data_IF_193773317430
#
_entry.id   IF_193773317430
#
_cell.length_a   1.000
_cell.length_b   1.000
_cell.length_c   1.000
_cell.angle_alpha   90.00
_cell.angle_beta   90.00
_cell.angle_gamma   90.00
#
_symmetry.space_group_name_H-M   'P 1'
#
loop_
_entity.id
_entity.type
_entity.pdbx_description
1 polymer ?
#
# COMPACT_ATOMS: atom_id res chain seq x y z
N UNK A 1 27.54 -7.40 17.79
CA UNK A 1 26.53 -7.29 18.33
C UNK A 1 26.77 -6.05 17.98
N UNK A 2 26.18 -5.30 16.47
CA UNK A 2 25.93 -4.19 16.02
C UNK A 2 24.91 -3.54 17.28
N UNK A 3 25.71 -2.49 16.86
CA UNK A 3 24.66 -1.40 17.74
C UNK A 3 23.61 -1.19 16.79
N UNK A 4 22.23 -1.16 17.77
CA UNK A 4 20.93 -0.68 16.58
C UNK A 4 21.18 0.79 16.58
N UNK A 5 21.64 1.50 15.56
CA UNK A 5 21.46 2.81 15.27
C UNK A 5 19.73 3.43 16.10
N UNK A 6 19.80 3.77 16.28
CA UNK A 6 18.36 4.59 16.79
C UNK A 6 17.56 5.19 15.36
N UNK A 7 16.50 4.94 15.79
CA UNK A 7 15.58 5.25 14.30
C UNK A 7 15.56 6.68 14.06
N UNK A 8 15.44 6.90 12.82
CA UNK A 8 15.42 8.35 12.11
C UNK A 8 13.99 8.07 12.09
N UNK A 9 13.15 7.41 11.84
CA UNK A 9 11.96 7.72 11.29
C UNK A 9 11.17 6.65 12.38
N UNK A 10 9.87 6.97 13.09
CA UNK A 10 8.77 6.16 13.25
C UNK A 10 7.46 6.13 12.06
N UNK A 11 7.21 4.86 11.74
CA UNK A 11 6.37 4.41 10.88
C UNK A 11 4.98 3.95 11.71
N UNK A 12 3.89 4.75 11.38
CA UNK A 12 2.72 3.90 12.11
C UNK A 12 2.20 3.23 10.94
N UNK A 13 1.75 2.25 11.38
CA UNK A 13 1.28 0.95 10.38
C UNK A 13 0.50 0.12 11.06
N UNK A 14 -0.55 -0.24 10.04
CA UNK A 14 -1.87 -1.18 10.50
C UNK A 14 -1.52 -2.20 10.63
N UNK A 15 -2.15 -2.76 12.45
CA UNK A 15 -1.74 -4.02 12.80
C UNK A 15 -2.72 -4.99 12.66
N UNK A 16 -2.34 -5.91 12.09
CA UNK A 16 -2.92 -7.70 11.76
C UNK A 16 -2.54 -8.65 13.06
N UNK A 17 -3.51 -9.60 13.21
CA UNK A 17 -3.13 -10.86 14.37
C UNK A 17 -1.63 -11.14 13.39
N UNK A 18 -1.28 -11.06 12.54
CA UNK A 18 0.25 -11.58 11.88
C UNK A 18 1.29 -10.97 12.23
N UNK A 19 1.12 -9.98 12.42
CA UNK A 19 2.39 -8.59 13.13
C UNK A 19 3.07 -8.40 12.29
N UNK A 20 2.46 -8.47 10.63
CA UNK A 20 3.34 -7.79 9.48
C UNK A 20 2.35 -6.62 9.16
N UNK A 21 3.05 -5.69 7.88
CA UNK A 21 2.02 -4.82 7.21
C UNK A 21 1.33 -5.67 6.55
N UNK A 22 0.17 -5.60 6.42
CA UNK A 22 -0.70 -5.90 5.04
C UNK A 22 -1.32 -4.48 4.41
N UNK A 23 -1.59 -2.95 4.51
CA UNK A 23 -2.18 -1.91 4.45
C UNK A 23 -0.68 -1.74 2.67
N UNK A 24 -1.48 -1.51 1.35
CA UNK A 24 -0.91 -1.32 0.44
C UNK A 24 -0.39 -0.01 0.14
N UNK A 25 -0.89 0.62 0.91
CA UNK A 25 -0.27 2.30 0.84
C UNK A 25 1.19 2.36 1.97
N UNK A 26 0.43 1.88 3.03
CA UNK A 26 2.32 1.86 3.94
C UNK A 26 3.08 1.08 3.07
N UNK A 27 2.70 -0.41 3.08
CA UNK A 27 4.24 -1.00 1.59
C UNK A 27 4.78 0.14 0.88
N UNK A 28 4.50 0.76 -0.06
CA UNK A 28 4.94 1.94 -0.48
C UNK A 28 6.08 2.85 0.62
N UNK A 29 5.79 3.30 1.31
CA UNK A 29 6.65 3.87 2.09
C UNK A 29 7.79 2.68 2.76
N UNK A 30 7.50 1.64 3.23
CA UNK A 30 8.18 0.63 3.90
C UNK A 30 9.02 0.38 2.73
N UNK A 31 8.94 -0.08 1.74
CA UNK A 31 9.35 -0.66 0.56
C UNK A 31 10.45 0.85 0.29
N UNK A 32 10.14 2.54 0.32
CA UNK A 32 11.13 3.42 0.08
C UNK A 32 12.22 3.70 1.00
N UNK A 33 12.27 3.40 2.49
CA UNK A 33 12.49 3.54 3.64
C UNK A 33 13.89 2.23 3.51
N UNK A 34 12.78 1.24 2.83
CA UNK A 34 14.43 -0.21 3.00
C UNK A 34 14.82 -0.15 1.69
N UNK A 35 14.47 0.52 0.60
CA UNK A 35 15.54 0.67 -0.77
C UNK A 35 16.61 1.83 -0.06
N UNK A 36 16.10 2.79 0.57
CA UNK A 36 17.23 4.13 0.81
C UNK A 36 17.88 3.64 2.46
N UNK A 37 17.58 2.38 2.81
CA UNK A 37 18.43 2.22 4.21
C UNK A 37 18.39 2.88 5.09
N UNK A 38 17.05 4.04 5.40
CA UNK A 38 16.64 4.93 6.16
C UNK A 38 16.33 3.89 7.41
N UNK A 39 16.73 4.27 8.31
CA UNK A 39 16.53 3.48 9.56
C UNK A 39 15.19 3.57 10.39
N UNK A 40 14.27 3.44 10.49
CA UNK A 40 12.67 3.65 11.19
C UNK A 40 12.26 2.07 11.91
N UNK A 41 11.93 2.15 12.81
CA UNK A 41 11.19 1.98 13.87
C UNK A 41 9.65 1.61 13.85
N UNK A 42 8.50 0.64 13.30
CA UNK A 42 7.16 0.76 13.41
C UNK A 42 6.58 0.57 14.21
N UNK A 43 5.67 1.30 14.80
CA UNK A 43 4.52 1.09 15.61
C UNK A 43 2.68 0.73 14.66
N UNK A 44 2.40 -0.33 15.02
CA UNK A 44 1.20 -0.91 14.94
C UNK A 44 0.24 -0.49 15.34
N UNK A 45 -0.61 0.51 14.36
CA UNK A 45 -2.29 0.62 14.86
C UNK A 45 -3.18 0.05 14.43
N UNK A 46 -3.66 -0.68 15.44
CA UNK A 46 -5.02 -1.00 15.34
C UNK A 46 -6.43 -0.48 14.94
N UNK A 47 -7.20 -0.34 13.74
CA UNK A 47 -8.17 0.64 13.43
C UNK A 47 -8.81 1.72 13.81
N UNK A 48 -9.61 0.99 14.91
CA UNK A 48 -10.28 2.30 15.94
C UNK A 48 -9.11 2.61 16.93
N UNK A 49 -7.77 2.75 16.55
CA UNK A 49 -6.74 3.38 17.84
C UNK A 49 -6.27 4.52 16.68
N UNK A 50 -5.83 5.06 15.30
CA UNK A 50 -5.34 5.08 14.40
C UNK A 50 -5.81 6.67 14.54
N UNK A 51 -7.34 6.95 14.77
CA UNK A 51 -7.25 8.10 14.71
C UNK A 51 -6.88 8.97 15.93
N UNK A 52 -7.31 8.50 16.79
CA UNK A 52 -7.16 8.83 19.07
C UNK A 52 -5.57 9.21 18.22
N UNK A 53 -5.09 8.33 18.20
CA UNK A 53 -3.46 8.23 17.92
C UNK A 53 -2.96 9.62 17.58
N UNK A 54 -3.38 9.56 16.38
CA UNK A 54 -3.07 10.60 15.29
C UNK A 54 -2.99 11.96 15.92
N UNK A 55 -4.68 12.03 16.28
CA UNK A 55 -5.25 13.37 17.33
C UNK A 55 -4.21 13.39 18.20
N UNK A 56 -3.83 12.70 18.79
CA UNK A 56 -3.47 13.04 20.26
C UNK A 56 -1.33 13.37 19.79
N UNK A 57 -1.13 12.87 19.10
CA UNK A 57 0.22 13.43 18.43
C UNK A 57 0.28 14.32 17.83
N UNK A 58 -0.79 15.25 17.35
CA UNK A 58 -0.98 16.44 16.88
C UNK A 58 -0.54 16.71 15.12
N UNK A 59 -0.85 15.10 14.85
CA UNK A 59 -0.74 15.47 13.59
C UNK A 59 -1.68 16.11 12.47
N UNK A 60 -0.96 16.90 11.73
CA UNK A 60 -2.02 17.41 10.68
C UNK A 60 -2.23 16.87 9.60
N UNK A 61 -3.69 16.30 9.64
CA UNK A 61 -4.35 15.22 8.64
C UNK A 61 -4.35 15.96 7.01
N UNK A 62 -3.50 17.24 6.99
CA UNK A 62 -3.65 17.92 5.74
C UNK A 62 -4.35 18.50 4.88
N UNK A 63 -4.47 18.46 3.54
CA UNK A 63 -5.71 19.27 2.46
C UNK A 63 -6.13 18.39 1.94
N UNK A 64 -7.56 18.36 1.44
CA UNK A 64 -7.72 16.92 0.09
C UNK A 64 -7.70 17.79 -1.31
N UNK A 65 -8.00 17.10 -2.21
CA UNK A 65 -7.72 17.79 -3.05
C UNK A 65 -9.12 18.82 -3.63
N UNK A 66 -9.87 18.98 -3.06
CA UNK A 66 -10.65 20.44 -2.93
C UNK A 66 -10.69 21.25 -2.61
N UNK A 67 -9.37 21.39 -1.59
CA UNK A 67 -8.54 22.37 -0.73
C UNK A 67 -9.61 22.53 0.53
N UNK A 68 -10.14 21.36 0.39
CA UNK A 68 -11.11 21.80 2.02
C UNK A 68 -9.59 20.46 2.97
N UNK A 69 -9.82 21.26 4.45
CA UNK A 69 -9.21 20.43 5.46
C UNK A 69 -9.44 19.14 5.53
N UNK A 70 -8.59 18.42 5.54
CA UNK A 70 -8.82 16.74 5.40
C UNK A 70 -9.29 16.43 6.58
N UNK A 71 -10.09 15.78 6.97
CA UNK A 71 -10.85 15.40 8.66
C UNK A 71 -10.43 14.10 8.69
N UNK A 72 -9.86 13.20 7.86
CA UNK A 72 -10.22 11.47 7.90
C UNK A 72 -8.01 11.54 8.14
N UNK A 73 -8.32 10.63 9.60
CA UNK A 73 -6.84 10.24 9.81
C UNK A 73 -6.62 9.03 9.62
N UNK A 74 -5.34 8.70 8.93
CA UNK A 74 -4.98 7.42 8.00
C UNK A 74 -3.53 7.06 8.19
N UNK A 75 -3.31 5.44 8.45
CA UNK A 75 -1.85 5.07 7.46
C UNK A 75 -1.38 5.07 6.31
N UNK A 76 -0.03 5.46 5.68
CA UNK A 76 0.94 5.76 6.73
C UNK A 76 0.84 7.32 6.81
N UNK A 77 1.95 7.46 8.71
CA UNK A 77 1.92 8.36 8.94
C UNK A 77 3.27 8.15 9.77
N UNK A 78 4.01 9.60 9.32
CA UNK A 78 5.40 8.59 9.81
C UNK A 78 5.85 10.04 11.06
N UNK A 79 6.81 9.64 12.01
CA UNK A 79 7.19 11.30 12.61
C UNK A 79 8.72 10.85 12.16
N UNK A 80 9.42 12.12 11.60
CA UNK A 80 10.98 12.08 11.16
C UNK A 80 11.27 12.86 12.30
N UNK A 81 12.08 11.92 13.16
CA UNK A 81 13.04 11.75 14.47
C UNK A 81 13.99 13.64 14.41
N UNK A 82 14.27 13.61 13.36
CA UNK A 82 15.77 14.23 13.24
C UNK A 82 14.79 15.95 13.49
N UNK A 83 13.89 15.82 12.77
CA UNK A 83 13.45 17.62 12.24
C UNK A 83 11.81 17.66 13.47
N UNK A 84 11.96 16.32 14.19
CA UNK A 84 10.40 16.43 14.80
C UNK A 84 9.10 16.50 14.19
N UNK A 85 8.90 16.03 12.76
CA UNK A 85 8.03 16.61 11.52
C UNK A 85 6.95 15.39 12.06
N UNK A 86 5.84 15.46 12.03
CA UNK A 86 4.47 14.68 11.69
C UNK A 86 4.35 14.55 10.45
N UNK A 87 4.01 13.63 9.15
CA UNK A 87 3.68 13.43 8.07
C UNK A 87 2.57 12.45 7.98
N UNK A 88 1.35 12.72 7.46
CA UNK A 88 0.36 11.76 7.11
C UNK A 88 0.28 11.87 5.82
N UNK A 89 -0.54 11.02 4.91
CA UNK A 89 -0.74 10.60 3.35
C UNK A 89 0.87 10.55 2.50
N UNK A 90 0.51 9.09 2.08
CA UNK A 90 1.73 8.32 1.20
C UNK A 90 2.88 9.20 0.36
N UNK A 91 1.75 9.71 -0.74
CA UNK A 91 2.35 10.86 -1.27
C UNK A 91 3.41 11.90 -1.13
N UNK A 92 3.07 12.35 -0.02
CA UNK A 92 3.33 13.75 0.81
C UNK A 92 4.82 12.88 1.50
N UNK A 93 4.87 12.10 2.04
CA UNK A 93 6.09 10.92 2.78
C UNK A 93 6.78 10.79 1.32
N UNK A 94 6.16 10.24 0.84
CA UNK A 94 7.32 9.82 -0.45
C UNK A 94 8.22 11.24 -1.02
N UNK A 95 7.60 12.58 -0.90
CA UNK A 95 8.50 13.66 -1.92
C UNK A 95 9.10 13.84 -0.15
N UNK A 96 8.72 13.89 0.99
CA UNK A 96 9.28 14.35 2.30
C UNK A 96 10.61 13.46 1.83
N UNK A 97 10.65 11.77 1.60
CA UNK A 97 11.45 11.16 1.75
C UNK A 97 12.52 11.60 0.53
N UNK A 98 12.16 11.82 -0.49
CA UNK A 98 12.95 11.90 -1.54
C UNK A 98 13.76 13.09 -1.10
N UNK A 99 13.18 14.02 -0.95
CA UNK A 99 14.10 15.56 -0.33
C UNK A 99 15.03 15.45 0.36
N UNK A 100 14.73 14.84 1.32
CA UNK A 100 15.49 14.54 2.84
C UNK A 100 16.67 13.16 2.81
N UNK A 101 16.40 12.16 2.28
CA UNK A 101 17.63 11.34 1.37
C UNK A 101 17.77 11.11 -0.15
N UNK A 102 18.01 12.08 -0.64
CA UNK A 102 18.10 11.57 -1.96
C UNK A 102 18.80 10.32 -2.54
N UNK A 103 19.25 10.25 -2.06
CA UNK A 103 20.48 8.86 -2.33
C UNK A 103 19.76 7.39 -2.15
N UNK A 104 19.75 6.72 -2.30
CA UNK A 104 19.61 6.27 -3.68
C UNK A 104 17.72 7.10 -4.44
N UNK A 105 17.97 7.70 -5.65
CA UNK A 105 17.07 8.26 -5.91
C UNK A 105 16.01 7.37 -6.11
N UNK A 106 14.77 7.86 -6.13
CA UNK A 106 13.20 7.45 -6.55
C UNK A 106 12.46 7.80 -7.05
N UNK A 107 12.49 7.69 -8.81
CA UNK A 107 11.94 8.77 -9.55
C UNK A 107 9.95 8.94 -9.04
N UNK A 108 9.75 9.52 -8.47
CA UNK A 108 8.09 9.48 -7.76
C UNK A 108 7.01 9.96 -8.94
N UNK A 109 7.37 10.63 -10.18
CA UNK A 109 6.81 10.85 -11.29
C UNK A 109 7.16 11.09 -12.15
N UNK A 110 6.47 9.98 -13.21
CA UNK A 110 6.94 10.05 -14.96
C UNK A 110 5.61 9.90 -15.61
N UNK A 111 5.32 9.85 -16.83
CA UNK A 111 4.47 10.23 -17.67
C UNK A 111 3.96 8.40 -17.58
N UNK A 112 4.62 7.41 -17.92
CA UNK A 112 4.23 5.86 -17.59
C UNK A 112 3.86 5.51 -16.41
N UNK A 113 4.80 6.13 -15.41
CA UNK A 113 3.64 5.73 -13.85
C UNK A 113 2.87 6.05 -13.57
N UNK A 114 2.62 7.18 -14.04
CA UNK A 114 0.90 8.16 -14.04
C UNK A 114 0.01 6.89 -14.63
N UNK A 115 0.36 6.62 -15.27
CA UNK A 115 -0.56 5.94 -16.20
C UNK A 115 -0.78 4.41 -15.77
N UNK A 116 0.41 4.02 -14.97
CA UNK A 116 0.34 2.51 -14.55
C UNK A 116 -1.16 2.68 -13.71
N UNK A 117 -0.50 3.65 -12.53
CA UNK A 117 -0.92 4.18 -10.99
C UNK A 117 -2.39 4.25 -11.58
N UNK A 118 -2.81 5.23 -12.42
CA UNK A 118 -4.47 5.51 -12.28
C UNK A 118 -5.12 3.73 -13.25
N UNK A 119 -4.59 4.03 -14.01
CA UNK A 119 -5.57 2.23 -14.69
C UNK A 119 -4.97 1.01 -13.54
N UNK A 120 -4.30 1.12 -12.58
CA UNK A 120 -4.36 0.15 -11.51
C UNK A 120 -4.99 0.22 -10.57
N UNK A 121 -5.69 1.82 -9.99
CA UNK A 121 -6.50 1.76 -9.19
C UNK A 121 -7.77 1.94 -9.54
N UNK A 122 -8.23 1.98 -10.89
CA UNK A 122 -9.07 1.31 -11.47
C UNK A 122 -9.49 -0.39 -11.60
N UNK A 123 -8.81 -0.96 -12.10
CA UNK A 123 -8.87 -2.08 -12.64
C UNK A 123 -8.38 -3.53 -11.04
N UNK A 124 -7.48 -3.06 -10.71
CA UNK A 124 -6.75 -3.75 -9.51
C UNK A 124 -7.32 -3.27 -8.41
N UNK A 125 -7.58 -2.14 -8.20
CA UNK A 125 -8.56 -1.44 -7.24
C UNK A 125 -10.28 -1.98 -7.29
N UNK A 126 -10.67 -2.49 -8.25
CA UNK A 126 -12.22 -3.07 -8.21
C UNK A 126 -11.81 -4.75 -7.67
N UNK A 127 -11.09 -5.04 -8.47
CA UNK A 127 -10.69 -6.77 -8.21
C UNK A 127 -10.48 -7.09 -6.62
N UNK A 128 -9.11 -5.94 -6.11
CA UNK A 128 -9.29 -5.72 -4.10
C UNK A 128 -10.18 -6.27 -3.48
N UNK A 129 -11.60 -4.65 -4.20
CA UNK A 129 -12.51 -4.43 -3.51
C UNK A 129 -13.39 -5.64 -3.31
N UNK A 130 -13.57 -6.28 -4.39
CA UNK A 130 -14.46 -7.55 -4.66
C UNK A 130 -13.51 -9.10 -3.80
N UNK A 131 -12.23 -8.77 -4.31
CA UNK A 131 -11.73 -10.32 -3.59
C UNK A 131 -10.54 -10.30 -2.35
N UNK A 132 -9.84 -8.83 -1.90
CA UNK A 132 -9.30 -8.81 -0.59
C UNK A 132 -9.88 -8.14 0.26
N UNK A 133 -11.03 -7.11 0.50
CA UNK A 133 -11.54 -6.48 1.41
C UNK A 133 -12.46 -7.51 2.53
N UNK A 134 -12.81 -8.13 2.04
CA UNK A 134 -14.61 -9.12 2.38
C UNK A 134 -13.04 -10.32 3.45
N UNK A 135 -11.81 -10.66 2.77
CA UNK A 135 -11.13 -11.53 3.75
C UNK A 135 -10.34 -11.02 4.42
N UNK A 136 -9.80 -9.53 4.22
CA UNK A 136 -9.56 -8.85 5.35
C UNK A 136 -10.04 -9.17 6.42
N UNK A 137 -11.02 -9.15 6.93
CA UNK A 137 -11.29 -9.52 8.05
C UNK A 137 -11.06 -11.03 9.04
N UNK A 138 -10.25 -11.54 8.32
CA UNK A 138 -9.76 -12.78 9.05
C UNK A 138 -8.58 -12.74 9.53
N UNK A 139 -7.66 -11.57 9.22
CA UNK A 139 -6.02 -11.11 9.55
C UNK A 139 -6.34 -10.07 10.66
N UNK A 140 -7.71 -9.57 10.92
CA UNK A 140 -7.90 -8.52 11.91
C UNK A 140 -7.79 -9.01 13.66
N UNK A 141 -7.36 -8.39 14.52
CA UNK A 141 -8.17 -8.69 16.19
C UNK A 141 -9.65 -8.57 16.14
N UNK A 142 -10.46 -9.21 16.94
CA UNK A 142 -11.77 -8.91 17.33
C UNK A 142 -12.39 -7.62 17.55
N UNK A 143 -11.29 -6.40 18.05
CA UNK A 143 -11.51 -5.19 17.80
C UNK A 143 -11.70 -4.62 16.35
N UNK A 144 -10.68 -4.56 16.20
CA UNK A 144 -10.34 -4.55 14.47
C UNK A 144 -11.87 -5.11 13.54
N UNK A 145 -11.98 -6.06 13.35
CA UNK A 145 -13.32 -6.91 12.74
C UNK A 145 -14.58 -5.93 12.90
N UNK A 146 -14.74 -5.77 14.12
CA UNK A 146 -15.89 -4.69 14.32
C UNK A 146 -16.19 -3.32 13.87
N UNK A 147 -14.31 -2.92 13.83
CA UNK A 147 -14.48 -1.60 13.75
C UNK A 147 -14.73 -1.58 11.78
N UNK A 148 -13.82 -2.37 11.43
CA UNK A 148 -13.66 -2.67 9.81
C UNK A 148 -15.17 -2.86 9.53
N UNK A 149 -15.84 -4.29 9.48
CA UNK A 149 -17.30 -4.47 9.46
C UNK A 149 -18.03 -3.45 9.08
N UNK A 150 -18.36 -2.42 10.40
CA UNK A 150 -19.24 -1.43 10.40
C UNK A 150 -18.77 -0.26 9.49
N UNK A 151 -17.56 0.20 9.52
CA UNK A 151 -16.63 0.98 8.25
C UNK A 151 -17.45 0.79 7.01
N UNK A 152 -16.62 -0.29 6.07
CA UNK A 152 -17.05 -1.11 5.32
C UNK A 152 -18.52 -1.34 4.81
N UNK A 153 -19.18 -1.91 5.45
CA UNK A 153 -20.28 -2.02 4.75
C UNK A 153 -21.27 -0.85 4.86
N UNK A 154 -21.17 -0.12 6.04
CA UNK A 154 -21.57 1.64 5.44
C UNK A 154 -20.93 1.94 4.44
N UNK A 155 -19.94 1.74 4.00
CA UNK A 155 -19.42 2.28 2.50
C UNK A 155 -19.34 1.68 1.40
N UNK A 156 -20.12 0.50 0.96
CA UNK A 156 -21.25 -0.41 0.58
C UNK A 156 -22.56 -0.31 0.22
N UNK A 157 -23.00 0.65 1.23
CA UNK A 157 -24.48 1.25 1.08
C UNK A 157 -25.17 0.82 1.87
N UNK A 158 -24.60 0.57 3.57
CA UNK A 158 -25.42 -0.29 4.78
C UNK A 158 -26.01 -1.07 4.67
N UNK A 159 -26.44 -1.93 3.39
CA UNK A 159 -27.45 -2.76 2.84
C UNK A 159 -26.13 -4.16 2.57
N UNK A 160 -25.43 -4.17 2.26
CA UNK A 160 -24.73 -5.21 1.49
C UNK A 160 -23.75 -5.64 2.85
N UNK A 161 -23.21 -7.07 3.16
CA UNK A 161 -22.68 -7.78 4.21
C UNK A 161 -21.33 -7.95 3.21
N UNK A 162 -20.05 -7.57 4.13
CA UNK A 162 -18.56 -7.94 3.04
C UNK A 162 -18.52 -9.45 2.47
N UNK A 163 -18.99 -10.78 2.93
CA UNK A 163 -19.46 -11.37 2.51
C UNK A 163 -20.04 -11.56 0.99
N UNK A 164 -20.99 -10.84 0.84
CA UNK A 164 -21.71 -10.50 -0.22
C UNK A 164 -21.28 -10.13 -1.41
N UNK A 165 -19.71 -9.76 -1.43
CA UNK A 165 -19.03 -9.45 -2.36
C UNK A 165 -18.51 -10.51 -3.18
N UNK A 166 -18.68 -12.02 -2.45
CA UNK A 166 -17.88 -13.17 -2.77
C UNK A 166 -18.78 -13.92 -3.44
N UNK A 167 -20.25 -13.56 -3.12
CA UNK A 167 -21.46 -14.33 -3.19
C UNK A 167 -21.66 -14.53 -4.54
N UNK A 168 -22.76 -15.66 -5.19
CA UNK A 168 -22.93 -15.88 -6.50
C UNK A 168 -22.05 -15.53 -7.66
N UNK A 169 -20.70 -15.85 -7.41
CA UNK A 169 -19.76 -15.89 -8.71
C UNK A 169 -19.41 -14.19 -8.90
N UNK A 170 -19.13 -13.64 -8.23
CA UNK A 170 -19.23 -11.75 -8.27
C UNK A 170 -18.15 -11.70 -8.53
N UNK A 171 -17.24 -12.54 -7.50
CA UNK A 171 -15.65 -12.43 -7.83
C UNK A 171 -14.91 -12.99 -9.19
N UNK A 172 -15.71 -13.72 -9.73
CA UNK A 172 -15.19 -14.27 -11.53
C UNK A 172 -15.57 -12.91 -12.20
N UNK A 173 -16.60 -13.24 -12.46
CA UNK A 173 -16.94 -11.78 -12.99
C UNK A 173 -16.38 -10.23 -12.82
N UNK A 174 -16.07 -10.12 -11.58
CA UNK A 174 -15.25 -8.61 -11.49
C UNK A 174 -13.67 -9.13 -12.13
N UNK A 175 -13.23 -10.71 -11.84
CA UNK A 175 -12.22 -10.85 -12.50
C UNK A 175 -11.88 -10.76 -14.06
N UNK A 176 -12.99 -11.20 -14.70
CA UNK A 176 -13.34 -11.17 -15.86
C UNK A 176 -13.35 -9.69 -16.50
N UNK A 177 -14.48 -9.30 -15.94
CA UNK A 177 -14.42 -7.61 -16.24
C UNK A 177 -13.42 -6.57 -16.36
N UNK A 178 -12.22 -7.29 -15.49
CA UNK A 178 -10.80 -6.85 -15.21
C UNK A 178 -9.58 -7.07 -16.10
N UNK A 179 -9.97 -8.29 -16.63
CA UNK A 179 -8.75 -9.34 -17.38
C UNK A 179 -8.33 -8.53 -18.78
N UNK A 180 -9.03 -7.57 -19.49
CA UNK A 180 -8.61 -6.81 -20.65
C UNK A 180 -7.68 -5.20 -20.18
N UNK A 181 -8.41 -5.19 -19.09
CA UNK A 181 -7.30 -3.60 -17.94
C UNK A 181 -5.86 -4.61 -17.54
N UNK A 182 -6.00 -5.97 -16.90
CA UNK A 182 -5.38 -6.24 -16.27
C UNK A 182 -3.56 -6.78 -16.95
N UNK A 183 -4.20 -6.94 -18.89
CA UNK A 183 -3.25 -7.62 -19.59
C UNK A 183 -2.63 -5.74 -20.08
N UNK A 184 -3.73 -4.88 -20.03
CA UNK A 184 -2.69 -3.35 -20.33
C UNK A 184 -1.94 -3.13 -19.42
N UNK A 185 -2.33 -3.00 -18.42
CA UNK A 185 -0.97 -3.08 -17.11
C UNK A 185 -0.06 -3.10 -17.39
N UNK A 186 -0.45 -4.90 -17.40
CA UNK A 186 1.13 -6.13 -17.63
C UNK A 186 1.98 -5.53 -18.71
N UNK A 187 1.25 -4.95 -20.15
CA UNK A 187 2.05 -4.34 -20.77
C UNK A 187 2.69 -2.96 -20.53
N UNK A 188 1.88 -2.28 -19.82
CA UNK A 188 2.89 -0.99 -19.52
C UNK A 188 4.00 -1.33 -18.74
N UNK A 189 3.68 -1.99 -17.52
CA UNK A 189 4.56 -2.73 -16.64
C UNK A 189 6.05 -3.33 -17.21
N UNK A 190 5.87 -4.00 -18.66
CA UNK A 190 6.78 -4.30 -19.41
C UNK A 190 7.60 -3.02 -20.32
N UNK A 191 6.90 -1.89 -20.31
CA UNK A 191 7.70 -1.09 -21.08
C UNK A 191 8.70 -1.05 -21.73
N UNK A 192 9.91 -1.17 -20.43
CA UNK A 192 11.17 -1.17 -20.43
C UNK A 192 11.64 -2.66 -20.06
N UNK A 193 11.24 -3.53 -20.21
CA UNK A 193 11.67 -4.77 -19.69
C UNK A 193 13.20 -5.40 -20.46
N UNK A 194 13.36 -4.77 -21.49
CA UNK A 194 14.79 -5.20 -21.52
C UNK A 194 16.05 -4.39 -20.87
N UNK A 195 15.63 -3.13 -20.35
CA UNK A 195 16.79 -2.35 -19.70
C UNK A 195 16.82 -3.01 -17.98
N UNK A 196 15.48 -3.62 -17.43
CA UNK A 196 15.45 -4.42 -16.01
C UNK A 196 13.94 -4.45 -15.94
N UNK A 197 14.41 -5.11 -14.73
CA UNK A 197 12.75 -6.02 -13.95
C UNK A 197 11.63 -4.47 -14.01
N UNK A 198 12.14 -3.03 -13.40
CA UNK A 198 11.16 -1.91 -13.00
C UNK A 198 10.51 -1.39 -14.18
N UNK A 199 9.49 -0.85 -13.75
CA UNK A 199 8.50 0.48 -14.97
C UNK A 199 9.29 1.54 -15.68
N UNK A 200 10.65 1.99 -14.64
CA UNK A 200 11.91 3.01 -15.59
C UNK A 200 13.19 1.66 -15.84
N UNK A 201 13.20 0.46 -16.30
CA UNK A 201 13.95 -0.06 -16.21
C UNK A 201 14.99 -0.54 -15.11
N UNK A 202 16.14 0.05 -15.34
CA UNK A 202 17.30 -1.03 -13.99
C UNK A 202 17.27 -0.67 -12.52
N UNK A 203 16.64 0.70 -12.31
CA UNK A 203 16.30 1.01 -10.90
C UNK A 203 14.84 1.11 -10.45
N UNK A 204 14.71 0.69 -9.13
CA UNK A 204 12.95 1.14 -8.85
C UNK A 204 12.24 2.57 -8.73
N UNK A 205 11.17 2.88 -9.06
CA UNK A 205 10.35 4.28 -8.88
C UNK A 205 9.12 3.71 -8.05
N UNK A 206 8.47 4.98 -7.44
CA UNK A 206 7.45 4.88 -6.93
C UNK A 206 6.54 3.63 -7.55
N UNK A 207 5.74 3.82 -8.84
CA UNK A 207 4.96 2.68 -9.38
C UNK A 207 5.35 1.83 -9.19
N UNK A 208 6.58 1.10 -8.97
CA UNK A 208 7.01 -0.36 -9.08
C UNK A 208 7.00 -0.66 -7.17
N UNK A 209 6.87 0.03 -6.14
CA UNK A 209 6.40 0.51 -5.03
C UNK A 209 4.94 -0.10 -5.02
N UNK A 210 4.06 0.98 -5.50
CA UNK A 210 3.03 1.03 -5.76
C UNK A 210 2.30 -0.42 -6.01
N UNK A 211 2.70 -0.82 -7.02
CA UNK A 211 2.75 -2.26 -7.57
C UNK A 211 2.85 -3.38 -6.93
N UNK A 212 4.22 -3.88 -6.27
CA UNK A 212 4.93 -4.86 -5.20
C UNK A 212 3.91 -4.35 -4.11
N UNK A 213 4.44 -2.87 -3.39
CA UNK A 213 3.11 -3.69 -1.78
C UNK A 213 2.22 -3.34 -2.10
N UNK A 214 1.12 -3.39 -3.10
CA UNK A 214 0.16 -4.11 -3.43
C UNK A 214 -0.20 -5.37 -3.56
N UNK A 215 0.73 -5.99 -4.08
CA UNK A 215 0.55 -7.66 -4.29
C UNK A 215 1.61 -8.00 -3.08
N UNK A 216 1.94 -7.83 -2.06
CA UNK A 216 2.47 -8.07 -0.51
C UNK A 216 1.53 -8.03 0.34
N UNK A 217 0.42 -7.08 0.01
CA UNK A 217 -0.63 -6.60 0.81
C UNK A 217 -2.14 -7.79 0.49
N UNK A 218 -1.99 -7.96 -0.57
CA UNK A 218 -3.13 -8.99 -1.33
C UNK A 218 -2.54 -10.49 -0.95
N UNK A 219 -1.32 -10.73 -1.06
CA UNK A 219 -0.49 -12.03 -0.48
C UNK A 219 -0.51 -12.42 1.06
N UNK A 220 -0.91 -11.67 1.83
CA UNK A 220 -0.71 -11.15 3.17
C UNK A 220 -2.10 -10.97 3.67
N UNK A 221 -3.27 -10.57 2.50
CA UNK A 221 -4.88 -11.50 3.08
C UNK A 221 -5.17 -12.68 2.83
N UNK A 222 -4.83 -12.82 1.45
CA UNK A 222 -5.12 -13.59 0.67
C UNK A 222 -4.11 -14.20 -0.69
N UNK A 223 -3.28 -15.53 -0.49
CA UNK A 223 -1.92 -16.08 -1.88
C UNK A 223 -2.76 -16.46 -3.17
N UNK A 224 -4.03 -16.77 -2.27
CA UNK A 224 -4.90 -16.93 -3.97
C UNK A 224 -4.86 -16.04 -5.34
N UNK A 225 -5.30 -14.54 -4.62
CA UNK A 225 -5.65 -13.51 -5.11
C UNK A 225 -4.18 -12.83 -5.67
N UNK A 226 -3.38 -12.52 -4.54
CA UNK A 226 -1.53 -13.01 -4.87
C UNK A 226 -1.25 -13.56 -6.38
N UNK A 227 -1.68 -15.01 -6.12
CA UNK A 227 -0.99 -15.70 -7.98
C UNK A 227 -1.91 -15.53 -8.80
N UNK A 228 -3.43 -15.03 -8.90
CA UNK A 228 -4.12 -14.67 -9.82
C UNK A 228 -3.68 -13.06 -10.57
N UNK A 229 -2.91 -12.75 -9.46
CA UNK A 229 -2.55 -11.28 -10.17
C UNK A 229 -1.22 -11.71 -11.14
N UNK A 230 -0.32 -12.39 -10.27
CA UNK A 230 0.73 -12.29 -10.70
C UNK A 230 0.61 -13.54 -12.50
N UNK A 231 -0.34 -14.34 -12.14
CA UNK A 231 -0.60 -14.90 -13.43
C UNK A 231 -0.41 -14.03 -14.58
N UNK A 232 -0.93 -12.63 -14.49
CA UNK A 232 -1.11 -12.23 -15.96
C UNK A 232 0.82 -11.18 -15.57
N UNK A 233 0.92 -11.20 -17.29
CA UNK A 233 2.67 -11.03 -17.21
C UNK A 233 3.02 -9.74 -16.80
N UNK A 234 4.08 -9.60 -16.57
CA UNK A 234 4.62 -8.01 -15.46
C UNK A 234 4.42 -8.08 -14.07
N UNK A 235 3.64 -8.49 -13.54
CA UNK A 235 3.34 -8.05 -11.90
C UNK A 235 4.31 -8.84 -11.53
N UNK A 236 4.53 -10.06 -11.57
CA UNK A 236 5.44 -10.90 -10.91
C UNK A 236 7.09 -10.62 -10.76
N UNK A 237 7.73 -9.78 -12.08
CA UNK A 237 9.28 -9.48 -12.37
C UNK A 237 9.07 -8.38 -11.30
N UNK A 238 8.21 -7.59 -11.82
CA UNK A 238 7.91 -6.31 -10.90
C UNK A 238 8.05 -6.68 -9.30
N UNK A 239 7.08 -7.09 -9.04
CA UNK A 239 7.01 -7.58 -7.32
C UNK A 239 8.55 -8.49 -7.02
N UNK A 240 9.18 -9.87 -7.72
CA UNK A 240 10.52 -10.03 -7.36
C UNK A 240 11.46 -9.39 -7.53
N UNK A 241 11.29 -8.36 -8.71
CA UNK A 241 12.23 -6.84 -8.81
C UNK A 241 12.64 -6.15 -7.20
N UNK A 242 11.39 -6.25 -6.50
CA UNK A 242 11.40 -5.57 -4.87
C UNK A 242 11.56 -6.29 -3.79
N UNK A 243 11.74 -7.67 -4.44
CA UNK A 243 12.16 -8.74 -3.43
C UNK A 243 12.16 -8.42 -1.65
N UNK A 244 14.30 -7.92 -1.74
CA UNK A 244 14.97 -7.44 -1.14
C UNK A 244 14.52 -6.90 -0.25
N UNK A 245 13.56 -5.91 -0.53
CA UNK A 245 12.84 -4.85 0.35
C UNK A 245 11.62 -5.03 0.91
N UNK A 246 11.61 -6.13 0.56
CA UNK A 246 10.24 -6.62 1.71
C UNK A 246 10.59 -7.85 2.55
N UNK A 247 11.85 -8.13 2.84
CA UNK A 247 12.10 -8.90 3.71
C UNK A 247 11.73 -8.05 5.34
N UNK A 248 11.72 -7.11 5.45
CA UNK A 248 11.16 -6.37 6.49
C UNK A 248 10.01 -6.06 6.33
N UNK A 249 9.24 -7.00 7.35
CA UNK A 249 7.69 -6.90 7.14
C UNK A 249 7.26 -6.06 8.55
N UNK A 250 7.78 -6.22 9.73
CA UNK A 250 7.45 -5.17 11.05
C UNK A 250 7.92 -4.10 10.98
#
# INVERSE_FOLDING_TARGET
MAAQADPDVILYDLACIKNVCFSPAVWRIRLMLNYKKIPYRTIFLEFPDIEPTLKKLGVDPGTIPSGQKNTFYSVPTIQHLPTNTFLMDSSRIAHFLETTYPDPPVPLISPLGTKIESHSRLVIGSVFRTSVMPREIHILSPRSQEYFRRTREARLGGRQRLEDLLAEGKEEQSWEAAREGMQVIGELLRTNAAEGPFVLGATPSSPDFFVAGSLEAARVVDEGVFERVCGFPGFREVYDGCAAWMERKD
#
